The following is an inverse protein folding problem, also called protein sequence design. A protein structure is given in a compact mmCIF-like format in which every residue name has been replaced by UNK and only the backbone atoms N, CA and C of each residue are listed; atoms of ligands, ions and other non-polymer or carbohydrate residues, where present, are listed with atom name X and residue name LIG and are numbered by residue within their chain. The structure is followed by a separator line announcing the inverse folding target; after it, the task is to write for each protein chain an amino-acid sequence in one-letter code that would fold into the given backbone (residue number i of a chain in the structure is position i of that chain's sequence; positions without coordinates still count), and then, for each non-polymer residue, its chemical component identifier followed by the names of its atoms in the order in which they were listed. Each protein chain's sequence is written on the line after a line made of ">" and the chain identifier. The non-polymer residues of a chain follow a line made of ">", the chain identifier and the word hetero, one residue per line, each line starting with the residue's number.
data_IF_423407660049
#
_entry.id   IF_423407660049
#
_cell.length_a   1.000
_cell.length_b   1.000
_cell.length_c   1.000
_cell.angle_alpha   90.00
_cell.angle_beta   90.00
_cell.angle_gamma   90.00
#
_symmetry.space_group_name_H-M   'P 1'
#
loop_
_entity.id
_entity.type
_entity.pdbx_description
1 polymer ?
#
# COMPACT_ATOMS: atom_id res chain seq x y z
N UNK A 1 -18.77 -9.70 -4.95
CA UNK A 1 -18.02 -8.27 -4.75
C UNK A 1 -16.95 -7.91 -4.59
N UNK A 2 -16.21 -7.43 -5.57
CA UNK A 2 -14.58 -7.44 -5.04
C UNK A 2 -15.16 -5.21 -4.49
N UNK A 3 -13.80 -5.48 -3.36
CA UNK A 3 -13.50 -4.09 -2.20
C UNK A 3 -12.07 -3.74 -3.21
N UNK A 4 -11.98 -2.74 -3.24
CA UNK A 4 -10.73 -2.22 -3.45
C UNK A 4 -10.39 -1.11 -2.56
N UNK A 5 -9.22 -1.41 -1.94
CA UNK A 5 -8.56 -0.41 -0.74
C UNK A 5 -7.94 0.39 -1.86
N UNK A 6 -7.85 1.95 -1.63
CA UNK A 6 -7.55 2.72 -2.66
C UNK A 6 -6.57 3.58 -1.73
N UNK A 7 -5.65 3.22 -1.63
CA UNK A 7 -4.50 4.23 -0.49
C UNK A 7 -3.82 5.35 -1.55
N UNK A 8 -4.17 6.78 -0.48
CA UNK A 8 -3.50 7.78 -1.41
C UNK A 8 -2.25 8.38 -0.41
N UNK A 9 -1.36 8.09 -0.76
CA UNK A 9 -0.04 8.57 0.31
C UNK A 9 0.48 10.08 -0.56
N UNK A 10 0.59 11.10 0.79
CA UNK A 10 1.79 11.90 0.73
C UNK A 10 3.01 11.50 1.15
N UNK A 11 3.98 11.76 0.23
CA UNK A 11 5.21 10.75 0.13
C UNK A 11 6.10 12.48 -0.06
N UNK A 12 7.50 11.96 0.78
CA UNK A 12 8.59 13.22 0.92
C UNK A 12 9.10 12.87 -0.49
N UNK A 13 8.68 13.98 -1.21
CA UNK A 13 9.38 14.36 -2.99
C UNK A 13 11.04 14.18 -2.75
N UNK A 14 11.84 14.54 -2.00
CA UNK A 14 13.25 13.73 -1.86
C UNK A 14 13.53 12.29 -1.92
N UNK A 15 12.62 11.77 -1.05
CA UNK A 15 13.14 10.08 -0.73
C UNK A 15 11.71 9.49 -1.92
N UNK A 16 11.65 9.58 -2.59
CA UNK A 16 11.08 9.22 -3.94
C UNK A 16 11.72 7.91 -4.27
N UNK A 17 12.67 7.38 -3.90
CA UNK A 17 13.44 5.76 -4.70
C UNK A 17 13.13 4.93 -3.06
N UNK A 18 12.83 5.77 -1.59
CA UNK A 18 12.67 5.25 -0.79
C UNK A 18 11.19 4.28 -0.53
N UNK A 19 10.18 5.28 -1.12
CA UNK A 19 9.04 4.84 -1.15
C UNK A 19 8.88 3.51 -2.37
N UNK A 20 9.60 3.92 -3.27
CA UNK A 20 10.12 2.82 -5.04
C UNK A 20 10.21 1.57 -3.85
N UNK A 21 11.04 1.70 -3.41
CA UNK A 21 11.60 0.16 -2.79
C UNK A 21 10.60 -0.74 -1.36
N UNK A 22 10.18 0.44 -1.04
CA UNK A 22 9.09 0.13 0.15
C UNK A 22 7.44 0.27 -0.65
N UNK A 23 7.12 0.44 -1.85
CA UNK A 23 6.38 0.01 -2.73
C UNK A 23 6.30 -1.56 -3.52
N UNK A 24 8.23 -1.67 -3.76
CA UNK A 24 8.47 -3.27 -4.34
C UNK A 24 8.63 -3.70 -3.16
N UNK A 25 8.92 -4.02 -1.98
CA UNK A 25 8.80 -5.06 -1.13
C UNK A 25 6.93 -5.42 -0.91
N UNK A 26 6.13 -4.28 -0.61
CA UNK A 26 4.37 -4.92 -0.96
C UNK A 26 4.51 -5.49 -1.93
N UNK A 27 5.26 -5.27 -2.75
CA UNK A 27 4.66 -6.63 -4.43
C UNK A 27 4.62 -7.73 -3.79
N UNK A 28 5.92 -8.23 -3.40
CA UNK A 28 6.31 -9.39 -2.98
C UNK A 28 5.13 -9.95 -1.72
N UNK A 29 4.92 -8.72 -0.77
CA UNK A 29 4.40 -9.05 0.70
C UNK A 29 3.00 -9.32 0.49
N UNK A 30 2.18 -8.86 -0.37
CA UNK A 30 1.02 -8.24 -0.20
C UNK A 30 0.16 -9.63 -0.97
N UNK A 31 0.45 -10.53 -1.69
CA UNK A 31 -0.17 -11.04 -2.57
C UNK A 31 0.24 -12.48 -1.40
N UNK A 32 1.06 -12.35 -1.05
CA UNK A 32 1.56 -13.90 0.14
C UNK A 32 0.28 -14.17 1.21
N UNK A 33 -0.33 -12.75 1.15
CA UNK A 33 -0.90 -12.85 2.49
C UNK A 33 -2.35 -12.46 2.12
N UNK A 34 -2.45 -12.79 0.86
CA UNK A 34 -3.90 -12.48 0.63
C UNK A 34 -4.69 -11.76 0.22
N UNK A 35 -4.02 -10.38 -0.23
CA UNK A 35 -4.30 -9.19 -1.01
C UNK A 35 -3.98 -9.46 -2.53
N UNK A 36 -4.73 -8.92 -3.20
CA UNK A 36 -4.83 -9.04 -4.68
C UNK A 36 -4.09 -7.41 -5.20
N UNK A 37 -2.86 -6.89 -5.38
CA UNK A 37 -2.49 -5.94 -5.17
C UNK A 37 -2.34 -5.87 -6.71
N UNK A 38 -3.18 -4.38 -7.44
CA UNK A 38 -3.08 -3.87 -8.81
C UNK A 38 -2.05 -3.39 -8.86
N UNK A 39 -1.84 -2.62 -8.19
CA UNK A 39 -0.30 -1.58 -8.11
C UNK A 39 -0.08 -0.81 -7.41
N UNK A 40 1.20 -0.59 -7.17
CA UNK A 40 1.42 1.02 -6.39
C UNK A 40 2.04 1.78 -7.60
N UNK A 41 1.52 3.41 -7.61
CA UNK A 41 2.01 4.07 -8.65
C UNK A 41 3.04 5.20 -8.10
N UNK A 42 4.06 5.87 -8.70
CA UNK A 42 4.65 6.76 -8.14
C UNK A 42 4.23 8.07 -8.99
N UNK A 43 4.07 9.26 -8.21
CA UNK A 43 4.11 10.20 -9.26
C UNK A 43 5.03 10.37 -10.46
N UNK A 44 4.45 10.89 -11.53
CA UNK A 44 5.22 11.15 -12.66
C UNK A 44 5.32 12.51 -13.34
N UNK A 45 4.18 13.10 -13.05
CA UNK A 45 3.84 14.27 -13.60
C UNK A 45 2.81 15.05 -12.94
N UNK A 46 2.47 16.28 -12.31
CA UNK A 46 1.23 16.97 -12.02
C UNK A 46 1.59 17.32 -10.46
N UNK A 47 1.94 16.25 -9.89
CA UNK A 47 2.40 16.28 -8.63
C UNK A 47 3.93 15.28 -8.05
N UNK A 48 4.56 15.75 -7.24
CA UNK A 48 6.03 15.21 -6.79
C UNK A 48 6.16 14.32 -5.60
N UNK A 49 4.83 14.65 -5.02
CA UNK A 49 4.57 14.13 -3.90
C UNK A 49 3.33 13.10 -3.36
N UNK A 50 2.81 12.65 -4.35
CA UNK A 50 1.20 11.40 -4.61
C UNK A 50 1.49 10.51 -5.31
N UNK A 51 1.54 9.78 -4.12
CA UNK A 51 1.29 8.25 -5.00
C UNK A 51 0.46 7.32 -4.27
N UNK A 52 -0.07 6.23 -4.82
CA UNK A 52 -1.28 5.41 -4.70
C UNK A 52 -0.62 4.03 -4.88
N UNK A 53 -1.59 3.04 -3.84
CA UNK A 53 -1.71 1.48 -3.92
C UNK A 53 -3.19 1.50 -3.86
N UNK A 54 -3.21 0.14 -4.51
CA UNK A 54 -4.71 -0.02 -4.82
C UNK A 54 -4.70 -1.77 -4.81
N UNK A 55 -4.94 -1.95 -3.91
CA UNK A 55 -5.45 -3.84 -3.17
C UNK A 55 -6.93 -4.32 -3.36
N UNK A 56 -7.00 -5.37 -3.76
CA UNK A 56 -8.27 -5.92 -4.36
C UNK A 56 -8.68 -6.75 -3.36
N UNK A 57 -9.74 -6.98 -2.75
CA UNK A 57 -9.92 -8.23 -1.60
C UNK A 57 -12.07 -8.97 -2.30
N UNK A 58 -12.08 -10.05 -2.02
CA UNK A 58 -13.48 -10.57 -2.15
C UNK A 58 -14.38 -9.83 -1.17
N UNK A 59 -14.15 -9.67 -0.53
CA UNK A 59 -14.96 -8.77 0.99
C UNK A 59 -13.94 -7.53 2.15
N UNK A 60 -15.15 -7.61 2.68
CA UNK A 60 -14.48 -6.59 3.91
C UNK A 60 -13.77 -7.63 4.84
N UNK A 61 -14.47 -8.65 4.89
CA UNK A 61 -14.01 -9.69 6.08
C UNK A 61 -12.59 -10.33 5.71
N UNK A 62 -12.53 -10.60 4.12
CA UNK A 62 -10.89 -10.59 3.84
C UNK A 62 -10.09 -9.75 4.08
N UNK A 63 -10.32 -8.66 4.14
CA UNK A 63 -9.42 -7.63 4.31
C UNK A 63 -8.67 -7.67 5.51
N UNK A 64 -10.24 -7.61 6.61
CA UNK A 64 -9.72 -7.97 7.88
C UNK A 64 -8.18 -9.08 8.14
N UNK A 65 -8.53 -10.10 7.43
CA UNK A 65 -7.65 -11.42 7.53
C UNK A 65 -6.69 -11.10 7.04
N UNK A 66 -6.52 -10.39 5.75
CA UNK A 66 -5.58 -9.94 5.29
C UNK A 66 -4.62 -9.60 6.80
N UNK A 67 -5.25 -8.38 6.44
CA UNK A 67 -4.53 -7.17 7.64
C UNK A 67 -3.95 -8.41 9.24
N UNK A 68 -4.69 -8.99 9.76
CA UNK A 68 -4.25 -9.56 10.97
C UNK A 68 -2.81 -10.74 10.46
N UNK A 69 -3.01 -11.19 8.78
CA UNK A 69 -1.60 -12.36 8.68
C UNK A 69 -0.47 -11.30 8.32
N UNK A 70 -0.69 -9.65 7.88
CA UNK A 70 -0.09 -9.12 7.27
C UNK A 70 1.00 -8.34 8.63
N UNK A 71 0.40 -8.54 10.01
CA UNK A 71 1.12 -7.83 11.29
C UNK A 71 1.52 -9.19 11.83
N UNK A 72 1.12 -10.16 11.16
CA UNK A 72 2.48 -10.99 11.68
C UNK A 72 3.39 -11.75 11.10
N UNK A 73 3.22 -11.13 9.92
CA UNK A 73 4.83 -11.28 8.15
C UNK A 73 5.03 -10.06 8.93
N UNK A 74 6.88 -11.05 9.15
CA UNK A 74 8.06 -10.46 9.79
C UNK A 74 8.09 -9.22 8.61
N UNK A 75 8.52 -9.81 7.45
CA UNK A 75 8.77 -8.92 6.17
C UNK A 75 7.76 -7.83 6.04
N UNK A 76 6.50 -7.80 6.54
CA UNK A 76 5.59 -7.01 6.58
C UNK A 76 6.07 -5.68 7.49
N UNK A 77 6.30 -6.25 8.96
CA UNK A 77 6.60 -5.88 10.04
C UNK A 77 7.70 -4.61 9.55
N UNK A 78 8.41 -5.55 9.26
CA UNK A 78 9.87 -4.84 8.73
C UNK A 78 10.03 -3.63 7.81
N UNK A 79 9.47 -3.70 7.09
CA UNK A 79 8.98 -2.46 5.90
C UNK A 79 8.11 -1.71 6.28
N UNK A 80 7.22 -1.66 7.26
CA UNK A 80 6.25 -0.92 7.94
C UNK A 80 7.12 0.34 9.09
N UNK A 81 7.84 -0.72 9.51
CA UNK A 81 8.48 -0.12 10.68
C UNK A 81 10.29 1.24 10.28
N UNK A 82 10.26 0.10 9.10
CA UNK A 82 11.23 1.20 8.35
C UNK A 82 10.68 2.50 7.99
N UNK A 83 9.34 2.28 6.68
CA UNK A 83 9.05 3.30 6.83
C UNK A 83 8.83 4.39 7.81
N UNK A 84 8.12 4.11 9.19
CA UNK A 84 7.89 4.89 10.28
C UNK A 84 9.30 5.50 10.80
N UNK A 85 10.15 4.97 10.57
CA UNK A 85 11.51 5.42 10.90
C UNK A 85 11.84 6.42 10.35
N UNK A 86 11.86 6.11 8.42
CA UNK A 86 12.60 6.84 7.87
C UNK A 86 11.60 8.32 7.59
N UNK A 87 10.53 8.21 7.87
CA UNK A 87 9.80 9.45 7.53
C UNK A 87 9.26 9.65 6.22
N UNK A 88 9.35 9.04 5.03
CA UNK A 88 9.10 9.41 3.58
C UNK A 88 7.25 9.71 3.81
N UNK A 89 6.67 8.68 4.35
CA UNK A 89 5.95 8.82 4.03
C UNK A 89 4.61 9.73 5.27
N UNK A 90 4.00 10.82 4.63
CA UNK A 90 3.97 12.13 5.37
C UNK A 90 2.46 12.27 5.95
N UNK A 91 1.76 11.28 4.98
CA UNK A 91 0.22 10.87 5.20
C UNK A 91 0.08 9.85 4.51
N UNK A 92 -1.29 9.03 4.80
CA UNK A 92 -2.02 8.16 4.05
C UNK A 92 -3.47 7.85 4.66
N UNK A 93 -4.09 8.01 3.08
CA UNK A 93 -5.81 7.73 3.46
C UNK A 93 -6.03 6.85 2.22
N UNK A 94 -7.32 5.89 3.54
CA UNK A 94 -7.67 4.62 2.91
C UNK A 94 -8.96 5.08 2.63
N UNK A 95 -9.37 4.65 1.24
CA UNK A 95 -11.08 4.67 1.01
C UNK A 95 -11.18 3.07 0.47
N UNK A 96 -12.52 2.39 0.85
CA UNK A 96 -13.15 1.32 0.23
C UNK A 96 -14.12 1.54 -1.26
N UNK A 97 -13.89 1.51 -1.65
CA UNK A 97 -14.56 1.76 -3.48
C UNK A 97 -14.89 0.08 -3.35
N UNK A 98 -16.09 -0.02 -4.58
CA UNK A 98 -16.65 -0.87 -4.96
C UNK A 98 -16.35 -0.94 -6.73
N UNK A 99 -15.67 -1.56 -7.46
CA UNK A 99 -15.69 -1.87 -8.73
C UNK A 99 -16.97 -2.10 -9.82
N UNK A 100 -17.19 -0.18 -10.68
CA UNK A 100 -18.35 -0.52 -10.96
C UNK A 100 -18.14 -1.21 -12.43
N UNK A 101 -16.99 -0.83 -13.47
CA UNK A 101 -16.87 -1.95 -14.18
C UNK A 101 -15.73 -1.99 -14.67
#
# INVERSE_FOLDING_TARGET
>A
MNITCFIRYQIDPFQRDAFRRYAEAWGRIIPRCGGRLLGYFLPHEGTNDIAWGLIAFDSLAAYESYRATLKADPDGRANFEWAQRERFILREERTFVEQAV
#
